data_IF_923821025071
#
_entry.id   IF_923821025071
#
_cell.length_a   1.000
_cell.length_b   1.000
_cell.length_c   1.000
_cell.angle_alpha   90.00
_cell.angle_beta   90.00
_cell.angle_gamma   90.00
#
_symmetry.space_group_name_H-M   'P 1'
#
loop_
_entity.id
_entity.type
_entity.pdbx_description
1 polymer ?
#
# COMPACT_ATOMS: atom_id res chain seq x y z
N UNK A 1 -8.19 -15.50 -20.10
CA UNK A 1 -7.76 -14.82 -18.92
C UNK A 1 -6.73 -15.54 -18.24
N UNK A 2 -5.62 -14.97 -17.98
CA UNK A 2 -4.24 -15.77 -16.99
C UNK A 2 -5.44 -15.59 -15.10
N UNK A 3 -4.59 -16.57 -14.61
CA UNK A 3 -4.80 -15.94 -13.18
C UNK A 3 -3.61 -15.10 -12.66
N UNK A 4 -4.01 -14.57 -11.94
CA UNK A 4 -2.60 -13.28 -10.81
C UNK A 4 -2.77 -13.51 -9.47
N UNK A 5 -2.04 -14.02 -8.80
CA UNK A 5 -1.44 -13.49 -7.39
C UNK A 5 -1.18 -12.31 -6.79
N UNK A 6 -1.53 -11.85 -5.45
CA UNK A 6 -0.73 -10.89 -5.13
C UNK A 6 -1.13 -10.94 -3.82
N UNK A 7 -0.62 -10.00 -2.69
CA UNK A 7 -0.45 -9.83 -1.43
C UNK A 7 -1.02 -8.62 -1.19
N UNK A 8 -1.80 -8.38 -0.05
CA UNK A 8 -2.63 -7.19 0.40
C UNK A 8 -1.71 -7.25 1.97
N UNK A 9 -0.56 -6.33 2.07
CA UNK A 9 -0.01 -5.71 3.01
C UNK A 9 -0.49 -4.75 3.33
N UNK A 10 -1.63 -4.80 4.23
CA UNK A 10 -2.22 -3.43 5.46
C UNK A 10 -1.18 -3.07 6.07
N UNK A 11 -0.97 -2.12 6.12
CA UNK A 11 0.04 -1.39 6.81
C UNK A 11 -0.10 -0.89 8.30
N UNK A 12 -0.59 -1.66 9.03
CA UNK A 12 -0.93 -1.86 10.27
C UNK A 12 -0.13 -2.72 11.02
N UNK A 13 0.26 -2.81 12.19
CA UNK A 13 0.73 -3.59 13.14
C UNK A 13 2.73 -3.88 13.04
N UNK A 14 3.07 -3.45 12.10
CA UNK A 14 4.22 -3.79 10.94
C UNK A 14 4.97 -2.52 10.95
N UNK A 15 5.81 -2.27 11.72
CA UNK A 15 6.95 -1.04 11.37
C UNK A 15 7.40 -0.96 9.69
N UNK A 16 8.09 0.17 9.33
CA UNK A 16 8.46 0.55 7.93
C UNK A 16 9.77 -0.09 7.54
N UNK A 17 10.36 -0.40 8.80
CA UNK A 17 11.83 -1.56 7.76
C UNK A 17 11.31 -3.10 7.69
N UNK A 18 10.38 -3.60 8.38
CA UNK A 18 9.49 -4.54 8.34
C UNK A 18 8.87 -4.66 6.91
N UNK A 19 8.14 -3.85 6.81
CA UNK A 19 7.50 -3.83 5.36
C UNK A 19 8.18 -3.77 4.40
N UNK A 20 9.10 -2.98 4.03
CA UNK A 20 10.10 -2.84 3.42
C UNK A 20 11.12 -4.04 2.77
N UNK A 21 11.17 -4.70 4.27
CA UNK A 21 12.21 -5.94 3.62
C UNK A 21 11.18 -6.83 3.43
N UNK A 22 9.81 -6.99 3.53
CA UNK A 22 8.56 -7.80 3.25
C UNK A 22 8.55 -7.45 1.53
N UNK A 23 8.27 -6.18 1.47
CA UNK A 23 7.68 -5.82 -0.37
C UNK A 23 9.03 -6.13 -0.88
N UNK A 24 10.30 -5.84 -0.88
CA UNK A 24 10.99 -6.91 -1.61
C UNK A 24 11.32 -7.85 -1.66
N UNK A 25 11.11 -8.70 -0.98
CA UNK A 25 11.52 -10.22 -0.68
C UNK A 25 9.93 -10.79 -1.40
N UNK A 26 8.64 -9.91 -1.85
CA UNK A 26 7.80 -10.07 -2.52
C UNK A 26 7.59 -10.09 -3.73
N UNK A 27 8.49 -8.80 -4.31
CA UNK A 27 8.37 -8.47 -5.48
C UNK A 27 9.52 -9.27 -6.48
N UNK A 28 10.70 -9.64 -5.65
CA UNK A 28 12.37 -10.76 -5.91
C UNK A 28 11.11 -12.05 -6.15
N UNK A 29 10.25 -12.18 -5.36
CA UNK A 29 9.70 -13.45 -5.88
C UNK A 29 8.19 -12.99 -7.03
N UNK A 30 8.70 -12.14 -7.90
CA UNK A 30 7.87 -12.14 -8.88
C UNK A 30 6.02 -12.17 -8.72
N UNK A 31 5.44 -11.78 -7.26
CA UNK A 31 4.18 -11.75 -6.67
C UNK A 31 3.17 -10.51 -8.00
N UNK A 32 2.45 -10.78 -8.89
CA UNK A 32 1.72 -9.90 -9.59
C UNK A 32 1.26 -8.50 -9.33
N UNK A 33 0.82 -8.85 -7.70
CA UNK A 33 0.65 -7.06 -7.39
C UNK A 33 0.63 -7.05 -5.93
N UNK A 34 0.91 -5.67 -5.05
CA UNK A 34 0.89 -5.88 -3.73
C UNK A 34 0.06 -4.33 -3.44
N UNK A 35 -0.75 -4.61 -2.08
CA UNK A 35 -1.45 -3.40 -1.78
C UNK A 35 -0.71 -3.10 -0.60
N UNK A 36 -1.74 -1.73 -0.18
CA UNK A 36 -1.80 -1.21 0.95
C UNK A 36 -3.60 -0.77 1.16
N UNK A 37 -3.80 -0.52 2.20
CA UNK A 37 -5.22 -0.26 2.30
C UNK A 37 -5.65 1.13 2.78
N UNK A 38 -6.72 2.01 2.46
CA UNK A 38 -6.74 3.18 3.24
C UNK A 38 -7.74 3.88 4.32
N UNK A 39 -6.96 3.51 5.49
CA UNK A 39 -7.63 3.42 7.02
C UNK A 39 -6.63 4.30 7.11
N UNK A 40 -7.36 5.85 7.60
CA UNK A 40 -6.72 6.52 8.63
C UNK A 40 -6.79 6.43 10.21
N UNK A 41 -7.25 5.32 10.75
CA UNK A 41 -7.09 4.47 11.57
C UNK A 41 -7.15 3.31 11.74
N UNK A 42 -6.70 2.46 12.97
CA UNK A 42 -6.43 1.47 13.22
C UNK A 42 -7.44 0.68 12.98
N UNK A 43 -7.60 -0.57 12.55
CA UNK A 43 -8.77 -1.13 11.79
C UNK A 43 -8.32 -2.74 12.04
N UNK A 44 -8.74 -3.71 13.04
CA UNK A 44 -9.69 -3.05 14.59
C UNK A 44 -8.29 -1.94 15.26
N UNK A 45 -9.38 -1.49 16.28
CA UNK A 45 -8.32 -0.60 17.07
C UNK A 45 -7.81 -1.00 17.92
N UNK A 46 -6.33 -0.80 18.19
CA UNK A 46 -5.75 -0.84 19.43
C UNK A 46 -5.26 0.16 20.20
N UNK A 47 -5.71 1.35 20.64
CA UNK A 47 -5.62 2.31 21.46
C UNK A 47 -4.35 3.16 20.98
N UNK A 48 -4.32 3.19 19.33
CA UNK A 48 -3.05 4.66 19.04
C UNK A 48 -1.48 4.09 19.38
N UNK A 49 -1.17 2.78 19.42
CA UNK A 49 -0.22 1.82 20.09
C UNK A 49 0.55 1.70 19.50
N UNK A 50 -0.16 1.10 17.84
CA UNK A 50 0.74 0.04 16.79
C UNK A 50 0.97 1.09 15.88
N UNK A 51 1.99 0.91 15.48
CA UNK A 51 2.02 1.59 13.51
C UNK A 51 1.10 1.16 12.93
N UNK A 52 0.46 2.18 12.59
CA UNK A 52 -0.54 1.93 11.03
C UNK A 52 -0.44 3.74 10.51
N UNK A 53 0.17 3.28 9.33
CA UNK A 53 0.43 4.16 8.42
C UNK A 53 -0.85 4.67 7.15
N UNK A 54 -0.77 5.97 6.77
CA UNK A 54 -1.12 6.76 5.60
C UNK A 54 -0.89 5.96 4.52
N UNK A 55 -1.92 5.74 3.81
CA UNK A 55 -2.03 4.82 2.52
C UNK A 55 -1.20 5.17 1.58
N UNK A 56 -1.24 6.59 0.99
CA UNK A 56 -1.00 7.72 -0.13
C UNK A 56 0.93 7.35 -0.17
N UNK A 57 1.12 7.79 1.14
CA UNK A 57 2.64 8.00 1.70
C UNK A 57 3.44 6.23 1.70
N UNK A 58 2.25 5.89 2.12
CA UNK A 58 3.27 3.62 2.05
C UNK A 58 3.07 3.68 0.69
N UNK A 59 2.14 3.78 -0.63
CA UNK A 59 2.59 3.66 -1.71
C UNK A 59 3.88 3.90 -2.28
N UNK A 60 3.90 5.35 -1.99
CA UNK A 60 4.97 5.78 -2.42
C UNK A 60 6.22 5.54 -1.77
N UNK A 61 6.09 5.09 -0.73
CA UNK A 61 7.63 4.20 -0.49
C UNK A 61 7.49 2.76 -0.66
N UNK A 62 6.73 2.03 -1.26
CA UNK A 62 6.44 0.87 -1.67
C UNK A 62 6.52 0.90 -3.25
N UNK A 63 6.45 1.84 -3.65
CA UNK A 63 6.99 2.05 -4.97
C UNK A 63 8.61 2.54 -5.07
N UNK A 64 8.98 3.27 -4.58
CA UNK A 64 10.56 3.18 -4.28
C UNK A 64 11.41 1.73 -3.95
N UNK A 65 10.57 1.18 -3.61
CA UNK A 65 11.46 -0.06 -2.87
C UNK A 65 11.54 -1.72 -4.00
N UNK A 66 10.42 -1.53 -4.69
CA UNK A 66 10.18 -2.20 -5.86
C UNK A 66 10.15 -2.03 -7.31
N UNK A 67 10.01 -3.01 -8.40
CA UNK A 67 10.35 -2.98 -9.03
C UNK A 67 9.80 -3.91 -10.12
N UNK A 68 8.49 -4.99 -9.78
CA UNK A 68 7.86 -5.21 -10.60
C UNK A 68 6.92 -6.13 -10.49
N UNK A 69 6.44 -5.99 -8.86
CA UNK A 69 4.95 -6.10 -8.51
C UNK A 69 3.68 -4.72 -9.21
N UNK A 70 2.93 -4.99 -9.41
CA UNK A 70 1.77 -3.76 -9.52
C UNK A 70 1.51 -3.03 -8.50
N UNK A 71 1.16 -2.09 -8.48
CA UNK A 71 0.99 -1.33 -6.73
C UNK A 71 -0.81 -0.77 -6.77
N UNK A 72 -1.35 -0.82 -5.49
CA UNK A 72 -2.51 -0.16 -5.77
C UNK A 72 -3.27 -0.09 -4.39
N UNK A 73 -4.85 0.50 -4.11
CA UNK A 73 -4.89 0.21 -2.61
C UNK A 73 -5.65 -0.29 -2.77
N UNK A 74 -6.46 -1.68 -1.60
CA UNK A 74 -7.59 -2.30 -1.95
C UNK A 74 -8.10 -1.41 -0.55
N UNK A 75 -9.01 -0.82 -0.32
CA UNK A 75 -9.79 0.43 -1.55
C UNK A 75 -9.30 2.00 -1.49
N UNK A 76 -9.01 2.76 -2.19
CA UNK A 76 -9.04 4.17 -1.53
C UNK A 76 -10.90 4.25 -1.55
N UNK A 77 -11.09 4.84 -0.32
CA UNK A 77 -12.14 5.33 0.09
C UNK A 77 -12.79 6.99 -0.29
N UNK A 78 -13.39 7.00 -0.99
CA UNK A 78 -13.79 8.57 -1.95
C UNK A 78 -14.34 9.50 -1.20
N UNK A 79 -15.15 9.00 -0.43
CA UNK A 79 -15.30 9.84 0.90
C UNK A 79 -14.48 10.62 1.92
N UNK A 80 -13.34 10.09 1.78
CA UNK A 80 -12.26 10.85 2.56
C UNK A 80 -11.36 11.51 1.54
N UNK A 81 -11.39 11.63 0.36
CA UNK A 81 -10.43 11.66 -0.89
C UNK A 81 -10.79 13.17 -1.49
N UNK A 82 -10.05 14.25 -1.68
CA UNK A 82 -11.18 14.86 -2.72
C UNK A 82 -10.87 14.04 -4.04
N UNK A 83 -11.68 13.95 -5.37
CA UNK A 83 -11.20 12.79 -6.31
C UNK A 83 -10.41 13.48 -6.85
N UNK A 84 -10.10 14.93 -7.55
CA UNK A 84 -9.20 15.68 -8.21
C UNK A 84 -7.84 15.48 -7.75
N UNK A 85 -7.82 15.57 -6.29
CA UNK A 85 -6.29 15.21 -5.78
C UNK A 85 -5.89 14.14 -5.54
N UNK A 86 -6.50 12.93 -5.46
CA UNK A 86 -6.56 11.32 -5.44
C UNK A 86 -6.31 10.94 -7.19
N UNK A 87 -6.62 11.69 -7.81
CA UNK A 87 -6.32 11.58 -9.38
C UNK A 87 -4.85 12.25 -9.91
N UNK A 88 -4.70 13.06 -8.84
CA UNK A 88 -3.28 13.77 -8.98
C UNK A 88 -2.01 13.04 -8.35
N UNK A 89 -2.45 12.61 -7.18
CA UNK A 89 -1.61 11.56 -6.56
C UNK A 89 -1.53 10.46 -7.47
N UNK A 90 -2.19 9.59 -7.90
CA UNK A 90 -2.49 8.30 -8.80
C UNK A 90 -1.30 8.37 -9.55
N UNK A 91 -1.62 10.09 -10.62
CA UNK A 91 -0.88 10.19 -11.92
C UNK A 91 0.34 10.56 -11.44
N UNK A 92 0.85 10.61 -10.08
CA UNK A 92 2.40 10.89 -9.72
C UNK A 92 2.91 9.71 -8.82
N UNK A 93 1.89 8.77 -8.91
CA UNK A 93 2.72 7.39 -8.26
C UNK A 93 2.73 6.54 -9.74
N UNK A 94 2.27 6.98 -10.85
CA UNK A 94 2.58 6.15 -11.78
C UNK A 94 3.86 6.55 -12.92
N UNK A 95 4.30 7.77 -12.60
CA UNK A 95 5.41 8.30 -13.41
C UNK A 95 6.85 7.51 -13.52
#
# INVERSE_FOLDING_TARGET
MSIALGVHVGQQNMDMAAMRALWRKLDDKRVDWISAWDHFYEAPPKGGTQPHFEAVATLGALAAETRHARLGCLVFYVGYRNPALLAKIATTLDH
#
